data_IF_244464581894
#
_entry.id   IF_244464581894
#
_cell.length_a   1.000
_cell.length_b   1.000
_cell.length_c   1.000
_cell.angle_alpha   90.00
_cell.angle_beta   90.00
_cell.angle_gamma   90.00
#
_symmetry.space_group_name_H-M   'P 1'
#
loop_
_entity.id
_entity.type
_entity.pdbx_description
1 polymer ?
#
# COMPACT_ATOMS: atom_id res chain seq x y z
N UNK A 1 -5.80 -15.23 8.46
CA UNK A 1 -6.33 -14.91 7.91
C UNK A 1 -7.98 -14.52 8.43
N UNK A 2 -8.50 -13.16 8.04
CA UNK A 2 -9.85 -12.68 8.83
C UNK A 2 -10.20 -12.58 7.78
N UNK A 3 -11.58 -12.81 7.25
CA UNK A 3 -12.64 -12.27 6.89
C UNK A 3 -13.75 -11.65 7.69
N UNK A 4 -13.90 -10.32 7.72
CA UNK A 4 -15.14 -10.06 8.25
C UNK A 4 -16.27 -8.75 7.37
N UNK A 5 -15.96 -9.77 5.68
CA UNK A 5 -16.97 -9.19 4.83
C UNK A 5 -18.23 -9.60 4.75
N UNK A 6 -18.89 -8.92 4.28
CA UNK A 6 -20.70 -9.62 4.43
C UNK A 6 -20.50 -9.89 2.96
N UNK A 7 -19.67 -10.21 1.70
CA UNK A 7 -19.77 -11.53 0.93
C UNK A 7 -18.01 -11.79 1.00
N UNK A 8 -18.46 -13.26 0.90
CA UNK A 8 -17.15 -13.84 0.80
C UNK A 8 -16.07 -13.66 0.04
N UNK A 9 -14.90 -13.57 0.12
CA UNK A 9 -14.07 -12.92 -0.96
C UNK A 9 -14.18 -14.57 -1.81
N UNK A 10 -13.89 -13.91 -3.49
CA UNK A 10 -13.88 -15.05 -4.17
C UNK A 10 -12.19 -14.58 -5.15
N UNK A 11 -11.80 -16.01 -5.00
CA UNK A 11 -10.12 -16.41 -5.78
C UNK A 11 -10.65 -17.76 -6.81
N UNK A 12 -9.09 -18.00 -6.91
CA UNK A 12 -8.65 -18.99 -7.97
C UNK A 12 -9.09 -20.40 -6.69
N UNK A 13 -7.73 -19.57 -5.98
CA UNK A 13 -7.84 -20.76 -4.76
C UNK A 13 -7.45 -19.84 -3.75
N UNK A 14 -7.53 -20.50 -2.18
CA UNK A 14 -6.85 -19.81 -1.03
C UNK A 14 -6.25 -20.95 -0.13
N UNK A 15 -4.93 -20.19 0.50
CA UNK A 15 -3.79 -20.82 1.02
C UNK A 15 -3.62 -20.22 2.43
N UNK A 16 -3.43 -21.11 3.62
CA UNK A 16 -3.15 -20.42 4.41
C UNK A 16 -2.08 -21.35 5.42
N UNK A 17 -0.85 -20.88 5.88
CA UNK A 17 0.08 -21.48 6.82
C UNK A 17 -0.72 -21.48 7.89
N UNK A 18 -1.19 -20.76 8.32
CA UNK A 18 -2.16 -20.74 9.87
C UNK A 18 -3.42 -21.08 10.09
N UNK A 19 -3.91 -19.86 11.04
CA UNK A 19 -5.89 -20.26 10.96
C UNK A 19 -6.02 -19.47 9.93
N UNK A 20 -7.40 -19.48 9.05
CA UNK A 20 -8.41 -18.73 8.55
C UNK A 20 -9.76 -18.56 9.86
N UNK A 21 -10.20 -17.12 9.78
CA UNK A 21 -11.29 -17.25 10.65
C UNK A 21 -12.45 -16.52 9.21
N UNK A 22 -13.71 -16.84 9.31
CA UNK A 22 -15.12 -16.11 8.15
C UNK A 22 -15.23 -16.81 6.88
N UNK A 23 -15.35 -16.76 5.90
CA UNK A 23 -16.30 -17.59 4.92
C UNK A 23 -15.07 -17.43 3.87
N UNK A 24 -15.28 -17.97 2.34
CA UNK A 24 -14.29 -17.59 1.26
C UNK A 24 -14.69 -19.09 -0.01
N UNK A 25 -14.84 -18.27 -0.72
CA UNK A 25 -15.10 -19.23 -1.60
C UNK A 25 -14.04 -19.23 -2.87
N UNK A 26 -13.11 -20.40 -3.30
CA UNK A 26 -13.26 -21.76 -2.33
C UNK A 26 -12.94 -21.50 -0.87
N UNK A 27 -13.11 -22.06 -0.67
CA UNK A 27 -12.51 -22.72 1.38
C UNK A 27 -11.38 -22.33 1.31
N UNK A 28 -10.81 -22.20 2.55
CA UNK A 28 -9.46 -21.71 2.68
C UNK A 28 -8.36 -22.77 3.01
N UNK A 29 -7.72 -23.37 2.28
CA UNK A 29 -6.62 -24.36 2.58
C UNK A 29 -5.38 -24.69 3.33
N UNK A 30 -5.38 -25.22 4.49
CA UNK A 30 -4.64 -24.84 5.81
C UNK A 30 -3.61 -25.55 5.75
N UNK A 31 -3.23 -26.45 4.72
CA UNK A 31 -1.56 -27.38 4.51
C UNK A 31 -0.63 -26.58 3.72
N UNK A 32 -0.67 -25.32 3.26
CA UNK A 32 0.38 -24.68 2.95
C UNK A 32 1.83 -24.30 3.35
N UNK A 33 2.71 -24.47 2.31
CA UNK A 33 4.01 -24.39 2.47
C UNK A 33 3.84 -23.04 3.32
N UNK A 34 5.11 -22.70 3.45
CA UNK A 34 5.29 -21.33 4.27
C UNK A 34 6.24 -20.69 2.82
N UNK A 35 5.86 -19.59 2.41
CA UNK A 35 6.87 -19.12 1.38
C UNK A 35 7.89 -17.46 2.19
N UNK A 36 9.45 -18.01 1.98
CA UNK A 36 10.47 -17.14 2.23
C UNK A 36 9.54 -15.72 1.57
N UNK A 37 10.05 -14.59 2.77
CA UNK A 37 9.83 -13.18 2.49
C UNK A 37 10.45 -12.67 1.56
N UNK A 38 10.28 -12.51 0.09
CA UNK A 38 11.04 -12.21 -1.25
C UNK A 38 11.48 -10.75 -0.80
N UNK A 39 11.29 -10.21 -0.18
CA UNK A 39 11.46 -8.17 0.26
C UNK A 39 12.51 -8.71 1.63
N UNK A 40 12.62 -9.73 2.29
CA UNK A 40 13.20 -9.42 3.99
C UNK A 40 14.61 -8.96 3.55
N UNK A 41 15.46 -9.27 2.79
CA UNK A 41 16.76 -8.87 2.55
C UNK A 41 16.98 -6.80 1.99
N UNK A 42 16.05 -6.55 1.44
CA UNK A 42 15.88 -4.78 1.06
C UNK A 42 15.66 -4.27 2.46
N UNK A 43 17.01 -3.67 2.28
CA UNK A 43 17.02 -2.23 3.16
C UNK A 43 16.49 -0.94 2.53
N UNK A 44 16.03 0.03 3.37
CA UNK A 44 15.85 1.27 2.85
C UNK A 44 16.99 1.89 2.42
N UNK A 45 17.15 3.31 1.08
CA UNK A 45 17.60 3.64 1.12
C UNK A 45 18.19 4.95 1.94
N UNK A 46 19.53 5.34 1.61
CA UNK A 46 19.71 6.87 2.81
C UNK A 46 18.34 7.75 2.74
N UNK A 47 18.12 8.25 3.77
CA UNK A 47 17.87 9.49 3.99
C UNK A 47 18.73 10.64 3.03
N UNK A 48 17.76 11.59 2.21
CA UNK A 48 18.00 12.67 1.06
C UNK A 48 17.94 13.93 2.26
N UNK A 49 18.17 15.41 1.79
CA UNK A 49 17.71 16.46 2.29
C UNK A 49 16.32 16.05 2.70
N UNK A 50 15.40 16.41 3.43
CA UNK A 50 13.72 16.80 3.35
C UNK A 50 13.65 18.44 2.67
N UNK A 51 12.65 17.38 1.69
CA UNK A 51 12.17 18.39 0.64
C UNK A 51 11.10 20.08 1.62
N UNK A 52 11.54 20.66 0.96
CA UNK A 52 10.78 21.84 1.13
C UNK A 52 9.47 22.23 0.58
N UNK A 53 8.62 21.68 1.63
CA UNK A 53 7.27 21.34 0.71
C UNK A 53 7.00 22.68 0.23
N UNK A 54 7.19 23.60 0.88
CA UNK A 54 6.44 25.31 0.61
C UNK A 54 7.05 25.92 -0.74
N UNK A 55 8.25 25.17 -1.52
CA UNK A 55 8.67 25.28 -2.49
C UNK A 55 7.89 24.68 -3.98
N UNK A 56 6.95 23.86 -3.36
CA UNK A 56 6.29 23.06 -4.09
C UNK A 56 5.39 23.30 -5.00
N UNK A 57 4.76 23.17 -5.72
CA UNK A 57 3.73 23.38 -6.12
C UNK A 57 2.34 23.23 -5.88
N UNK A 58 1.36 23.82 -6.08
CA UNK A 58 0.07 23.04 -5.06
C UNK A 58 0.00 22.73 -3.56
N UNK A 59 1.40 23.55 -2.89
CA UNK A 59 1.11 23.36 -1.64
C UNK A 59 0.23 24.00 -0.60
N UNK A 60 -0.31 23.73 0.54
CA UNK A 60 -1.61 24.52 1.16
C UNK A 60 -1.49 24.40 2.61
N UNK A 61 0.09 24.24 2.88
CA UNK A 61 0.27 24.08 4.36
C UNK A 61 0.01 22.98 5.12
N UNK A 62 0.83 22.65 6.50
CA UNK A 62 0.42 21.45 6.95
C UNK A 62 -0.72 21.57 7.79
N UNK A 63 -1.78 20.56 7.60
CA UNK A 63 -3.12 20.14 7.74
C UNK A 63 -3.10 19.00 8.55
N UNK A 64 -4.31 18.60 9.72
CA UNK A 64 -4.67 17.68 10.14
C UNK A 64 -4.79 15.92 9.12
N UNK A 65 -4.14 15.36 9.42
CA UNK A 65 -4.10 13.93 9.23
C UNK A 65 -3.98 12.68 9.84
N UNK A 66 -4.86 11.87 9.66
CA UNK A 66 -4.65 10.35 10.51
C UNK A 66 -3.53 10.61 11.86
N UNK A 67 -2.69 10.54 11.39
CA UNK A 67 -1.74 10.81 12.23
C UNK A 67 -0.66 11.75 12.89
N UNK A 68 -1.23 13.07 12.74
CA UNK A 68 -1.07 14.64 13.42
C UNK A 68 -1.25 15.44 11.56
N UNK A 69 -0.29 16.59 12.37
CA UNK A 69 0.07 17.64 11.54
C UNK A 69 0.97 17.05 10.06
N UNK A 70 0.31 17.25 8.93
CA UNK A 70 0.93 16.88 7.43
C UNK A 70 1.15 17.92 6.28
N UNK A 71 2.08 17.90 5.64
CA UNK A 71 2.50 18.67 4.74
C UNK A 71 1.11 18.14 3.51
N UNK A 72 0.84 19.36 3.19
CA UNK A 72 -0.87 19.32 2.21
C UNK A 72 -0.52 19.76 1.15
N UNK A 73 -1.18 19.37 -0.20
CA UNK A 73 -1.04 19.25 -1.50
C UNK A 73 -2.46 18.85 -1.95
N UNK A 74 -2.86 20.23 -2.31
CA UNK A 74 -3.93 21.00 -3.85
C UNK A 74 -3.83 20.38 -5.10
N UNK A 75 -4.94 21.34 -5.59
CA UNK A 75 -5.37 20.57 -6.92
C UNK A 75 -4.12 21.18 -8.06
N UNK A 76 -3.79 20.15 -8.64
CA UNK A 76 -2.56 20.66 -10.04
C UNK A 76 -1.23 20.38 -9.14
N UNK A 77 -1.28 19.94 -8.29
CA UNK A 77 0.03 19.27 -7.73
C UNK A 77 1.04 19.10 -8.10
N UNK A 78 2.19 18.99 -8.62
CA UNK A 78 3.29 17.84 -9.08
C UNK A 78 4.79 17.56 -8.08
N UNK A 79 4.76 16.89 -7.24
CA UNK A 79 5.27 15.80 -6.41
C UNK A 79 6.59 15.48 -7.21
N UNK A 80 7.76 16.35 -6.81
CA UNK A 80 9.29 15.53 -7.21
C UNK A 80 9.46 14.17 -6.63
N UNK A 81 9.87 13.07 -6.49
CA UNK A 81 10.77 12.59 -5.90
C UNK A 81 11.56 12.97 -4.74
N UNK A 82 12.05 12.23 -3.55
CA UNK A 82 12.59 12.81 -2.13
C UNK A 82 12.17 12.34 -1.29
N UNK A 83 12.78 13.46 -0.24
CA UNK A 83 12.29 12.58 1.23
C UNK A 83 11.72 13.28 1.98
N UNK A 84 10.03 13.03 2.17
CA UNK A 84 9.08 14.00 2.45
C UNK A 84 9.18 13.91 4.30
N UNK A 85 9.51 15.20 5.18
CA UNK A 85 9.63 14.18 6.39
C UNK A 85 8.82 15.16 7.34
N UNK A 86 7.40 15.28 6.65
CA UNK A 86 6.59 15.54 7.79
C UNK A 86 4.80 14.79 7.20
N UNK A 87 5.27 14.03 6.85
CA UNK A 87 4.45 12.79 5.80
C UNK A 87 4.10 13.91 4.57
N UNK A 88 2.49 13.55 4.05
CA UNK A 88 2.42 13.86 2.33
C UNK A 88 0.46 13.68 2.94
N UNK A 89 -0.39 14.51 2.55
CA UNK A 89 -1.44 14.91 2.63
C UNK A 89 -2.24 15.15 1.37
N UNK A 90 -2.66 14.26 0.23
CA UNK A 90 -2.79 14.71 -1.01
C UNK A 90 -4.70 15.02 -0.68
N UNK A 91 -4.76 16.29 -1.28
CA UNK A 91 -6.46 16.85 -0.92
C UNK A 91 -7.11 17.24 -1.67
N UNK A 92 -6.00 17.33 -3.18
CA UNK A 92 -6.57 18.22 -4.57
C UNK A 92 -6.82 17.01 -5.52
N UNK A 93 -7.32 17.36 -6.70
CA UNK A 93 -7.10 16.38 -7.41
C UNK A 93 -6.14 17.02 -8.85
N UNK A 94 -6.12 16.19 -9.65
CA UNK A 94 -4.92 15.74 -10.48
C UNK A 94 -3.60 16.29 -10.11
N UNK A 95 -3.26 15.70 -8.95
CA UNK A 95 -2.05 15.52 -8.43
C UNK A 95 -1.38 14.51 -8.84
N UNK A 96 -0.03 14.76 -9.60
CA UNK A 96 1.24 13.74 -10.46
C UNK A 96 2.25 13.85 -9.64
N UNK A 97 2.77 12.41 -9.47
CA UNK A 97 3.79 12.21 -9.36
C UNK A 97 4.71 11.97 -10.02
N UNK A 98 5.73 12.82 -10.08
CA UNK A 98 7.14 12.39 -10.94
C UNK A 98 7.53 11.07 -10.73
N UNK A 99 8.15 10.44 -11.96
CA UNK A 99 8.67 8.87 -12.02
C UNK A 99 10.09 9.17 -10.68
N UNK A 100 10.09 8.08 -9.90
CA UNK A 100 10.74 8.12 -8.55
C UNK A 100 10.76 7.50 -7.16
N UNK A 101 11.82 8.13 -6.16
CA UNK A 101 11.79 7.31 -5.16
C UNK A 101 11.18 8.41 -4.17
N UNK A 102 9.79 7.83 -3.16
CA UNK A 102 8.83 9.39 -2.43
C UNK A 102 9.54 8.51 -1.20
N UNK A 103 10.47 9.28 -0.04
CA UNK A 103 10.63 8.68 1.30
C UNK A 103 9.72 9.27 2.20
N UNK A 104 8.64 8.65 2.82
CA UNK A 104 7.97 9.43 3.67
C UNK A 104 8.01 8.89 5.18
N UNK A 105 8.45 10.17 5.90
CA UNK A 105 8.76 10.06 7.42
C UNK A 105 7.79 9.97 8.49
N UNK A 106 7.86 9.27 9.38
CA UNK A 106 7.19 9.13 10.83
C UNK A 106 5.31 9.86 10.64
N UNK A 107 5.15 10.13 9.53
CA UNK A 107 3.58 10.92 9.38
C UNK A 107 3.31 9.95 8.02
N UNK A 108 1.70 10.10 8.35
CA UNK A 108 1.05 9.08 6.93
C UNK A 108 1.34 9.73 5.61
N UNK A 109 0.92 8.64 4.78
CA UNK A 109 0.76 8.98 3.39
C UNK A 109 -0.30 9.21 2.87
N UNK A 110 -1.27 10.17 3.24
CA UNK A 110 -2.98 10.71 3.55
C UNK A 110 -3.36 10.70 1.75
N UNK A 111 -4.26 10.01 1.50
CA UNK A 111 -5.08 10.71 0.28
C UNK A 111 -6.43 10.77 0.57
N UNK A 112 -6.71 12.07 0.71
CA UNK A 112 -7.92 12.65 1.36
C UNK A 112 -9.53 12.54 0.35
N UNK A 113 -10.25 12.10 0.92
CA UNK A 113 -11.67 12.06 0.66
C UNK A 113 -11.87 12.69 -0.64
N UNK A 114 -12.13 12.40 -2.11
CA UNK A 114 -12.17 12.94 -3.47
C UNK A 114 -10.99 13.39 -3.80
N UNK A 115 -9.99 13.21 -3.18
CA UNK A 115 -8.43 13.06 -3.84
C UNK A 115 -7.92 12.52 -5.20
N UNK A 116 -7.57 12.83 -6.25
CA UNK A 116 -7.16 12.00 -7.51
C UNK A 116 -5.64 12.26 -7.70
N UNK A 117 -4.96 11.16 -8.20
CA UNK A 117 -3.19 11.22 -7.74
C UNK A 117 -3.16 10.16 -8.73
N UNK A 118 -2.30 10.30 -9.65
CA UNK A 118 -1.63 9.43 -10.76
C UNK A 118 0.02 9.86 -10.61
N UNK A 119 0.94 8.92 -10.36
CA UNK A 119 1.96 8.12 -10.37
C UNK A 119 2.84 7.19 -11.38
N UNK A 120 3.26 7.45 -12.25
CA UNK A 120 3.97 6.26 -13.32
C UNK A 120 5.54 6.16 -13.05
N UNK A 121 5.91 4.77 -12.39
CA UNK A 121 7.39 4.55 -12.00
C UNK A 121 7.61 5.07 -10.95
N UNK A 122 6.78 5.36 -9.73
CA UNK A 122 6.97 5.78 -8.77
C UNK A 122 6.76 4.36 -7.30
N UNK A 123 7.88 4.68 -6.16
CA UNK A 123 8.06 3.96 -5.28
C UNK A 123 7.61 4.93 -4.02
N UNK A 124 6.93 4.54 -3.05
CA UNK A 124 6.66 4.58 -1.33
C UNK A 124 7.34 4.31 -0.88
N UNK A 125 8.04 4.52 -0.11
CA UNK A 125 8.85 4.19 0.95
C UNK A 125 8.57 5.01 2.48
N UNK A 126 7.93 4.09 3.33
CA UNK A 126 7.26 4.27 4.23
C UNK A 126 8.27 4.08 5.65
N UNK A 127 9.23 4.97 6.21
CA UNK A 127 10.03 4.85 7.05
C UNK A 127 9.50 5.58 8.63
N UNK A 128 9.84 4.94 9.46
CA UNK A 128 9.12 4.96 10.74
C UNK A 128 8.11 5.01 11.46
N UNK A 129 7.78 6.10 11.84
CA UNK A 129 5.88 5.82 11.95
C UNK A 129 5.07 6.17 11.15
N UNK A 130 5.43 5.93 9.89
CA UNK A 130 5.20 6.89 8.34
C UNK A 130 3.71 5.43 8.31
N UNK A 131 2.16 5.31 7.97
CA UNK A 131 1.16 4.77 7.64
C UNK A 131 0.46 5.16 5.93
N UNK A 132 0.16 4.24 5.39
CA UNK A 132 -0.81 4.53 4.02
C UNK A 132 -2.31 4.92 4.54
N UNK A 133 -2.53 6.19 4.48
CA UNK A 133 -4.05 6.64 4.41
C UNK A 133 -4.73 6.33 2.94
N UNK A 134 -5.79 5.66 2.59
CA UNK A 134 -6.33 6.01 1.12
C UNK A 134 -7.87 6.47 1.48
N UNK A 135 -8.39 7.49 1.60
CA UNK A 135 -9.88 7.33 2.14
C UNK A 135 -10.77 7.58 0.78
N UNK A 136 -12.14 7.63 1.13
CA UNK A 136 -13.17 6.70 0.54
C UNK A 136 -13.01 8.04 -0.60
N UNK A 137 -13.76 7.48 -1.73
CA UNK A 137 -13.92 7.92 -2.77
C UNK A 137 -12.34 8.97 -3.56
N UNK A 138 -11.71 8.53 -2.76
CA UNK A 138 -10.37 8.84 -3.78
C UNK A 138 -9.91 8.22 -5.21
N UNK A 139 -8.94 8.84 -6.11
CA UNK A 139 -8.99 8.21 -7.56
C UNK A 139 -7.08 7.80 -7.13
N UNK A 140 -6.97 6.54 -7.24
CA UNK A 140 -5.44 6.61 -6.73
C UNK A 140 -5.05 5.48 -7.78
N UNK A 141 -4.16 6.70 -8.94
CA UNK A 141 -3.90 5.64 -10.05
C UNK A 141 -1.90 5.68 -10.22
N UNK A 142 -1.46 4.51 -9.31
CA UNK A 142 0.03 4.44 -9.32
C UNK A 142 0.64 3.12 -9.85
N UNK A 143 1.75 2.98 -10.47
CA UNK A 143 2.22 2.38 -10.84
C UNK A 143 3.67 1.95 -10.66
N UNK A 144 4.56 1.31 -10.12
CA UNK A 144 5.78 0.84 -9.99
C UNK A 144 6.94 0.62 -10.94
N UNK A 145 7.71 1.30 -10.60
CA UNK A 145 9.30 1.51 -11.57
C UNK A 145 9.19 -0.10 -11.38
N UNK A 146 9.09 -0.46 -13.04
CA UNK A 146 9.51 -1.51 -13.70
C UNK A 146 11.14 -2.19 -13.34
N UNK A 147 12.32 -1.28 -12.65
CA UNK A 147 13.62 -1.25 -12.72
C UNK A 147 14.33 -1.26 -11.29
N UNK A 148 15.23 -1.27 -11.11
CA UNK A 148 16.36 -0.89 -9.86
C UNK A 148 16.15 -1.79 -8.68
N UNK A 149 16.14 -1.69 -7.67
CA UNK A 149 16.53 -2.99 -6.27
C UNK A 149 14.86 -2.54 -5.77
N UNK A 150 14.27 -1.55 -5.78
CA UNK A 150 12.82 -1.15 -5.57
C UNK A 150 11.72 -2.21 -6.47
N UNK A 151 12.29 -2.41 -7.51
CA UNK A 151 11.23 -2.65 -8.97
C UNK A 151 10.24 -3.84 -8.24
N UNK A 152 9.40 -3.19 -9.06
CA UNK A 152 7.80 -3.51 -8.84
C UNK A 152 7.26 -3.25 -7.82
N UNK A 153 7.48 -2.59 -6.54
CA UNK A 153 6.93 -2.38 -5.25
C UNK A 153 6.34 -0.71 -5.43
N UNK A 154 5.77 -0.65 -5.42
CA UNK A 154 4.19 0.62 -5.19
C UNK A 154 4.65 1.72 -3.79
N UNK A 155 4.76 0.67 -2.65
CA UNK A 155 4.70 0.41 -1.41
C UNK A 155 5.52 -0.19 -1.01
N UNK A 156 6.77 0.34 0.10
CA UNK A 156 7.53 -0.24 0.98
C UNK A 156 7.55 0.40 2.27
N UNK A 157 7.25 -0.55 3.32
CA UNK A 157 7.01 0.08 4.73
C UNK A 157 8.37 -0.87 5.25
N UNK A 158 9.38 0.11 5.43
CA UNK A 158 10.35 -0.06 6.32
C UNK A 158 10.42 -0.61 7.32
N UNK A 159 10.54 -2.82 7.79
CA UNK A 159 10.59 -2.68 9.03
C UNK A 159 11.34 -2.09 10.23
N UNK A 160 10.44 -1.47 11.34
CA UNK A 160 11.58 -0.93 12.13
C UNK A 160 11.86 -2.17 13.12
N UNK A 161 12.85 -2.39 12.84
CA UNK A 161 14.00 -3.19 13.27
C UNK A 161 14.12 -2.55 14.63
N UNK A 162 13.61 -2.41 15.62
CA UNK A 162 13.67 -2.01 17.08
C UNK A 162 14.77 -3.35 17.67
N UNK A 163 15.77 -2.39 17.60
CA UNK A 163 16.88 -2.39 18.61
C UNK A 163 17.01 -4.20 19.44
N UNK A 164 17.58 -5.22 18.65
CA UNK A 164 17.71 -6.84 19.54
C UNK A 164 17.38 -5.98 20.96
N UNK A 165 16.14 -6.67 21.26
CA UNK A 165 15.95 -6.82 22.99
C UNK A 165 14.57 -7.35 23.31
N UNK A 166 14.64 -8.42 24.53
CA UNK A 166 14.14 -9.84 24.58
C UNK A 166 12.21 -9.69 23.76
N UNK A 167 11.75 -8.80 23.37
CA UNK A 167 10.16 -9.12 23.35
C UNK A 167 10.79 -8.24 21.31
N UNK A 168 9.48 -8.93 20.81
CA UNK A 168 9.35 -8.75 19.15
C UNK A 168 8.43 -7.87 19.81
N UNK A 169 8.83 -6.29 19.44
CA UNK A 169 7.45 -5.48 19.18
C UNK A 169 6.86 -5.35 17.70
N UNK A 170 5.78 -6.37 17.86
CA UNK A 170 5.00 -6.64 16.69
C UNK A 170 4.37 -5.10 16.47
N UNK A 171 5.03 -4.70 15.27
CA UNK A 171 4.32 -3.71 15.18
C UNK A 171 2.92 -3.16 14.89
N UNK A 172 1.83 -2.90 15.20
CA UNK A 172 0.21 -2.71 14.73
C UNK A 172 -0.09 -1.83 14.14
N UNK A 173 0.83 -0.94 13.98
CA UNK A 173 -0.14 0.33 13.09
C UNK A 173 -0.83 -0.14 11.92
N UNK A 174 -2.02 0.75 11.64
CA UNK A 174 -2.94 0.24 11.02
C UNK A 174 -2.91 0.83 9.23
N UNK A 175 -2.36 0.25 8.33
CA UNK A 175 -2.27 1.19 6.87
C UNK A 175 -4.04 0.90 6.65
N UNK A 176 -4.32 1.90 6.14
CA UNK A 176 -5.92 1.39 5.38
C UNK A 176 -5.99 1.87 4.05
N UNK A 177 -6.65 1.41 3.19
CA UNK A 177 -7.06 1.55 2.00
C UNK A 177 -8.49 1.55 2.02
N UNK A 178 -9.65 2.39 1.49
CA UNK A 178 -11.09 2.72 1.52
C UNK A 178 -11.16 2.78 0.70
N UNK A 179 -11.13 1.85 -0.43
CA UNK A 179 -11.74 1.80 -2.31
C UNK A 179 -12.67 2.90 -2.10
N UNK A 180 -13.23 3.40 -3.23
CA UNK A 180 -14.96 3.90 -3.76
C UNK A 180 -14.55 5.03 -4.68
N UNK A 181 -13.90 5.35 -5.21
CA UNK A 181 -13.27 6.07 -6.18
C UNK A 181 -12.70 5.82 -7.33
N UNK A 182 -12.32 4.61 -7.81
CA UNK A 182 -11.20 4.07 -8.16
C UNK A 182 -9.71 4.01 -8.01
N UNK A 183 -9.54 2.94 -7.64
CA UNK A 183 -8.52 2.51 -6.74
C UNK A 183 -7.53 1.56 -7.90
N UNK A 184 -5.94 1.87 -8.74
CA UNK A 184 -5.33 0.88 -9.61
C UNK A 184 -4.00 1.59 -9.13
N UNK A 185 -3.74 0.06 -8.56
CA UNK A 185 -2.73 -0.19 -8.20
C UNK A 185 -1.51 -0.82 -8.69
N UNK A 186 -0.39 -0.69 -9.44
CA UNK A 186 0.01 -1.77 -10.40
C UNK A 186 1.25 -2.06 -9.37
N UNK A 187 1.62 -2.72 -8.92
CA UNK A 187 2.89 -3.24 -8.10
C UNK A 187 2.79 -4.13 -7.13
N UNK A 188 3.59 -4.36 -6.50
CA UNK A 188 3.80 -4.91 -4.62
C UNK A 188 3.71 -4.03 -4.05
N UNK A 189 2.39 -3.78 -2.74
CA UNK A 189 2.84 -2.75 -1.97
C UNK A 189 3.09 -4.25 -0.41
N UNK A 190 3.76 -4.08 0.03
CA UNK A 190 4.87 -4.17 1.19
C UNK A 190 5.05 -3.93 2.57
N UNK A 191 4.19 -3.93 3.92
CA UNK A 191 4.10 -3.64 4.78
C UNK A 191 4.17 -4.74 5.87
N UNK A 192 5.49 -5.25 6.18
CA UNK A 192 6.09 -6.15 6.71
C UNK A 192 5.56 -6.20 8.25
N UNK A 193 4.98 -5.25 8.69
CA UNK A 193 5.24 -4.74 10.28
C UNK A 193 3.70 -4.32 10.03
N UNK A 194 2.82 -4.08 9.33
CA UNK A 194 1.55 -3.37 9.23
C UNK A 194 0.48 -4.09 9.14
N UNK A 195 -0.15 -3.78 10.01
CA UNK A 195 -1.90 -4.12 9.59
C UNK A 195 -2.20 -3.53 8.13
N UNK A 196 -2.61 -4.20 7.36
CA UNK A 196 -2.99 -3.78 6.05
C UNK A 196 -4.72 -3.73 5.98
N UNK A 197 -5.53 -2.69 5.91
CA UNK A 197 -7.15 -2.95 6.13
C UNK A 197 -7.38 -2.23 4.92
N UNK A 198 -8.36 -3.32 3.89
CA UNK A 198 -8.94 -3.05 2.87
C UNK A 198 -10.63 -2.60 2.93
N UNK A 199 -11.26 -1.83 3.21
CA UNK A 199 -12.20 -1.35 2.99
C UNK A 199 -12.56 -0.96 1.56
N UNK A 200 -13.94 -1.65 1.09
CA UNK A 200 -14.99 -0.72 0.15
C UNK A 200 -16.43 -0.44 0.28
N UNK A 201 -16.62 0.73 -0.28
CA UNK A 201 -18.15 1.34 0.67
C UNK A 201 -18.77 1.68 -0.65
N UNK A 202 -18.47 1.58 -1.82
CA UNK A 202 -19.14 1.93 -3.06
C UNK A 202 -19.04 0.67 -4.29
N UNK A 203 -20.15 0.96 -5.05
CA UNK A 203 -20.28 0.10 -5.92
C UNK A 203 -19.15 0.02 -7.36
N UNK A 204 -18.61 1.40 -6.88
CA UNK A 204 -16.94 1.21 -8.08
C UNK A 204 -16.16 0.89 -7.95
N UNK A 205 -16.18 -0.42 -8.98
CA UNK A 205 -15.04 -1.49 -8.69
C UNK A 205 -13.65 -1.09 -8.41
N UNK A 206 -12.94 -1.81 -7.63
CA UNK A 206 -11.48 -0.74 -7.75
C UNK A 206 -10.69 -2.02 -8.31
N UNK A 207 -9.79 -1.99 -9.73
CA UNK A 207 -8.80 -2.50 -10.45
C UNK A 207 -7.68 -3.13 -10.25
N UNK A 208 -7.20 -4.19 -9.38
CA UNK A 208 -5.61 -4.22 -9.23
C UNK A 208 -5.21 -4.94 -9.99
N UNK A 209 -5.19 -4.47 -11.79
CA UNK A 209 -4.90 -5.82 -13.03
C UNK A 209 -3.33 -6.51 -12.59
N UNK A 210 -2.64 -5.77 -11.91
CA UNK A 210 -1.66 -6.52 -11.16
C UNK A 210 -0.85 -6.11 -9.86
N UNK A 211 -1.17 -6.38 -8.72
CA UNK A 211 -1.08 -6.26 -6.99
C UNK A 211 -0.83 -7.68 -6.41
N UNK A 212 0.43 -6.97 -5.73
CA UNK A 212 0.74 -8.22 -5.01
C UNK A 212 0.61 -7.70 -3.43
N UNK A 213 0.09 -8.19 -2.85
CA UNK A 213 -0.06 -7.54 -1.25
C UNK A 213 0.46 -8.64 -0.34
N UNK A 214 1.48 -8.22 0.17
CA UNK A 214 2.14 -8.91 1.35
C UNK A 214 2.06 -7.88 3.12
N UNK A 215 1.28 -8.37 3.65
CA UNK A 215 1.49 -7.75 5.22
C UNK A 215 1.34 -8.76 6.04
N UNK A 216 2.23 -7.59 7.31
CA UNK A 216 1.97 -8.65 8.74
C UNK A 216 0.18 -9.32 8.97
N UNK A 217 -0.67 -8.12 8.62
CA UNK A 217 -1.90 -8.82 8.78
C UNK A 217 -3.01 -8.15 7.67
N UNK A 218 -3.49 -8.95 6.98
CA UNK A 218 -4.28 -8.58 5.83
C UNK A 218 -5.51 -8.61 6.34
N UNK A 219 -6.79 -7.49 6.23
CA UNK A 219 -7.73 -8.01 6.75
C UNK A 219 -8.90 -7.03 5.55
N UNK A 220 -9.99 -7.72 5.21
CA UNK A 220 -11.27 -7.65 3.85
C UNK A 220 -12.24 -7.07 4.68
N UNK A 221 -12.45 -5.45 4.73
CA UNK A 221 -14.08 -5.56 5.18
C UNK A 221 -15.37 -4.66 3.95
N UNK A 222 -16.30 -4.44 4.62
CA UNK A 222 -17.18 -3.59 4.12
C UNK A 222 -18.31 -4.63 2.45
N UNK A 223 -18.90 -4.10 1.75
CA UNK A 223 -19.75 -4.14 1.32
C UNK A 223 -19.31 -4.54 -0.15
N UNK A 224 -18.09 -4.73 -0.36
CA UNK A 224 -16.97 -4.85 -1.24
C UNK A 224 -17.11 -5.48 -2.88
N UNK A 225 -16.77 -4.31 -4.25
CA UNK A 225 -16.36 -5.43 -5.19
C UNK A 225 -14.99 -5.26 -5.65
N UNK A 226 -14.24 -5.57 -4.75
CA UNK A 226 -12.65 -4.89 -5.25
C UNK A 226 -12.29 -6.23 -5.81
N UNK A 227 -11.64 -6.05 -7.11
CA UNK A 227 -10.89 -6.86 -7.92
C UNK A 227 -9.79 -6.62 -7.28
N UNK A 228 -8.60 -7.36 -7.01
CA UNK A 228 -7.08 -7.82 -7.11
C UNK A 228 -6.70 -8.90 -8.17
N UNK A 229 -5.89 -8.65 -8.98
CA UNK A 229 -5.43 -9.49 -9.86
C UNK A 229 -3.49 -9.47 -10.20
N UNK A 230 -3.51 -10.54 -10.41
CA UNK A 230 -2.06 -10.27 -10.24
C UNK A 230 -1.02 -10.41 -11.38
N UNK A 231 -2.24 -9.96 -12.79
CA UNK A 231 -1.63 -10.20 -14.18
C UNK A 231 -0.66 -9.28 -14.57
N UNK A 232 0.87 -9.32 -14.29
CA UNK A 232 1.47 -8.42 -14.66
C UNK A 232 1.90 -8.13 -16.09
N UNK A 233 2.14 -9.08 -16.87
CA UNK A 233 1.60 -9.00 -18.55
C UNK A 233 0.51 -8.06 -18.55
N UNK A 234 -0.33 -7.73 -18.02
CA UNK A 234 -1.31 -6.64 -18.39
C UNK A 234 -1.27 -5.46 -17.58
N UNK A 235 -0.08 -5.39 -16.23
CA UNK A 235 0.27 -4.38 -15.71
C UNK A 235 1.45 -4.20 -16.48
N UNK A 236 2.39 -4.76 -17.12
CA UNK A 236 3.41 -4.12 -17.96
C UNK A 236 4.71 -4.19 -16.84
N UNK A 237 4.93 -5.01 -15.83
CA UNK A 237 5.49 -5.17 -14.79
C UNK A 237 6.75 -6.46 -14.71
N UNK A 238 7.10 -6.91 -14.56
CA UNK A 238 7.90 -7.51 -13.82
C UNK A 238 7.14 -8.54 -12.84
N UNK A 239 7.81 -10.05 -13.29
CA UNK A 239 6.67 -11.20 -12.33
C UNK A 239 6.41 -10.53 -10.79
N UNK A 240 5.59 -10.34 -10.46
CA UNK A 240 5.27 -10.17 -8.97
C UNK A 240 5.46 -11.02 -8.40
N UNK A 241 6.81 -10.86 -6.80
CA UNK A 241 7.05 -12.00 -5.95
C UNK A 241 5.78 -11.49 -4.94
N UNK A 242 5.32 -12.89 -4.05
CA UNK A 242 6.36 -13.94 -4.08
C UNK A 242 5.23 -14.67 -5.15
N UNK A 243 5.86 -15.67 -6.27
CA UNK A 243 4.82 -16.54 -6.96
C UNK A 243 4.30 -17.31 -6.19
N UNK A 244 3.01 -16.88 -6.49
CA UNK A 244 2.24 -18.47 -5.91
C UNK A 244 1.80 -19.10 -7.08
N UNK A 245 2.31 -20.71 -6.69
CA UNK A 245 1.40 -21.40 -7.82
C UNK A 245 -0.31 -21.43 -7.61
N UNK A 246 -1.14 -20.95 -6.21
CA UNK A 246 -2.24 -21.02 -6.12
C UNK A 246 -2.85 -19.41 -5.57
N UNK A 247 -3.76 -19.35 -6.12
CA UNK A 247 -4.39 -17.87 -5.96
C UNK A 247 -3.72 -17.00 -4.52
N UNK A 248 -4.92 -16.78 -3.81
CA UNK A 248 -4.75 -15.73 -2.26
C UNK A 248 -3.83 -16.26 -1.36
N UNK A 249 -2.62 -15.88 -0.99
CA UNK A 249 -1.92 -16.77 0.12
C UNK A 249 -1.90 -15.16 0.97
N UNK A 250 -1.65 -16.04 2.40
CA UNK A 250 -1.76 -15.84 3.71
C UNK A 250 -0.39 -16.50 4.57
N UNK A 251 1.08 -15.74 4.61
CA UNK A 251 1.72 -16.80 4.97
C UNK A 251 2.21 -15.91 6.19
N UNK A 252 2.71 -16.79 7.33
CA UNK A 252 2.99 -15.87 8.66
C UNK A 252 4.42 -16.05 8.88
#
# INVERSE_FOLDING_TARGET
MLSTSTTAPLAKSFCVVGISQGDYIPYAKNACTPIADPYASLTAPADGPCITAKDLRGYLGSTSSGGGKSDTFGADAELMPGTYCNGMKISGVNVTFLPGIYIVKDKPLEFSKGSQATGVGVTFILKGKATLEIKTNSQVNLRATASGIYGVLVFFQTPDLAKVGKAPKYPTAISNIKSGGGLTIIGAAYFPSQKLVITSDSPVQSKSPATSLIAYQLEFGGKSNTQIRVDHEAGGIPPLLPRSDEGARLVR
#
